data_IF_259943388414
#
_entry.id   IF_259943388414
#
_cell.length_a   1.000
_cell.length_b   1.000
_cell.length_c   1.000
_cell.angle_alpha   90.00
_cell.angle_beta   90.00
_cell.angle_gamma   90.00
#
_symmetry.space_group_name_H-M   'P 1'
#
loop_
_entity.id
_entity.type
_entity.pdbx_description
1 polymer ?
#
# COMPACT_ATOMS: atom_id res chain seq x y z
N UNK A 1 -6.83 -5.93 10.69
CA UNK A 1 -6.46 -5.18 10.03
C UNK A 1 -5.85 -5.58 8.47
N UNK A 2 -5.27 -4.86 7.45
CA UNK A 2 -4.85 -5.69 6.73
C UNK A 2 -3.28 -5.24 6.24
N UNK A 3 -2.58 -5.60 5.57
CA UNK A 3 -1.06 -5.05 5.24
C UNK A 3 -0.99 -5.08 3.85
N UNK A 4 -0.65 -3.88 3.11
CA UNK A 4 -0.76 -3.45 2.04
C UNK A 4 1.22 -3.41 2.02
N UNK A 5 1.07 -3.32 0.58
CA UNK A 5 2.92 -3.22 -0.17
C UNK A 5 2.38 -2.42 -1.09
N UNK A 6 3.03 -1.28 -1.32
CA UNK A 6 2.94 -0.65 -2.86
C UNK A 6 4.01 -1.35 -3.60
N UNK A 7 3.47 -1.79 -4.81
CA UNK A 7 4.41 -2.74 -5.93
C UNK A 7 5.89 -1.61 -7.06
N UNK A 8 5.15 -0.37 -6.54
CA UNK A 8 6.12 0.45 -7.05
C UNK A 8 7.69 0.43 -6.33
N UNK A 9 7.37 1.02 -5.18
CA UNK A 9 8.47 1.45 -4.31
C UNK A 9 9.30 0.37 -3.55
N UNK A 10 7.76 -0.60 -3.14
CA UNK A 10 7.78 -1.55 -2.17
C UNK A 10 7.54 -1.32 -0.59
N UNK A 11 6.80 -0.02 -0.60
CA UNK A 11 6.53 0.25 0.84
C UNK A 11 5.37 -0.22 1.49
N UNK A 12 5.67 -0.95 2.46
CA UNK A 12 4.54 -1.57 3.38
C UNK A 12 3.98 -0.58 4.50
N UNK A 13 2.69 -0.97 4.46
CA UNK A 13 1.92 -0.37 5.81
C UNK A 13 0.56 -1.40 5.84
N UNK A 14 -0.04 -1.37 7.39
CA UNK A 14 -1.10 -1.52 7.82
C UNK A 14 -2.35 -0.89 8.00
N UNK A 15 -3.20 -1.32 7.43
CA UNK A 15 -4.46 -0.33 7.50
C UNK A 15 -5.78 -1.33 6.89
N UNK A 16 -7.00 -0.79 7.22
CA UNK A 16 -8.22 -1.58 7.48
C UNK A 16 -8.44 -1.47 6.03
N UNK A 17 -7.69 -0.09 4.98
CA UNK A 17 -8.36 -0.28 3.71
C UNK A 17 -6.90 0.17 3.11
N UNK A 18 -6.50 0.10 1.50
CA UNK A 18 -5.19 0.46 0.80
C UNK A 18 -5.40 1.61 0.74
N UNK A 19 -4.56 2.41 0.84
CA UNK A 19 -4.31 3.65 0.56
C UNK A 19 -4.83 4.30 -0.34
N UNK A 20 -4.90 5.62 -0.21
CA UNK A 20 -5.63 6.14 -2.25
C UNK A 20 -4.02 6.30 -2.84
N UNK A 21 -3.20 6.78 -2.40
CA UNK A 21 -1.98 7.35 -2.96
C UNK A 21 -0.44 6.43 -1.53
N UNK A 22 0.54 5.87 -2.22
CA UNK A 22 1.76 5.69 -1.79
C UNK A 22 2.73 7.32 -1.38
N UNK A 23 2.44 7.36 -0.14
CA UNK A 23 3.54 8.64 0.31
C UNK A 23 4.80 8.41 0.23
N UNK A 24 5.56 7.89 -0.21
CA UNK A 24 6.93 7.67 -0.66
C UNK A 24 7.23 7.49 -2.29
N UNK A 25 6.66 7.13 -2.82
CA UNK A 25 6.61 7.40 -4.78
C UNK A 25 5.14 7.95 -5.38
N UNK A 26 4.33 8.50 -4.26
CA UNK A 26 3.44 9.14 -4.92
C UNK A 26 2.49 8.73 -6.10
N UNK A 27 2.56 7.48 -6.50
CA UNK A 27 1.60 6.53 -7.07
C UNK A 27 0.51 5.89 -6.36
N UNK A 28 -0.23 6.31 -7.29
CA UNK A 28 -1.39 5.63 -7.09
C UNK A 28 -2.12 4.06 -7.35
N UNK A 29 -2.88 3.46 -6.51
CA UNK A 29 -3.55 2.16 -6.94
C UNK A 29 -2.79 1.28 -6.72
N UNK A 30 -1.49 1.25 -6.52
CA UNK A 30 -0.17 0.64 -6.63
C UNK A 30 0.43 -0.33 -5.20
N UNK A 31 -0.88 -0.19 -4.70
CA UNK A 31 -1.08 -1.19 -3.19
C UNK A 31 -1.69 -2.63 -3.53
N UNK A 32 -0.30 -2.92 -3.48
CA UNK A 32 -1.09 -4.68 -2.88
C UNK A 32 -1.30 -5.39 -1.53
N UNK A 33 -2.72 -5.76 -1.45
CA UNK A 33 -2.95 -6.60 -0.16
C UNK A 33 -2.54 -7.95 -0.18
N UNK A 34 -1.23 -7.65 0.70
CA UNK A 34 -0.28 -8.84 0.87
C UNK A 34 -0.68 -9.93 2.52
N UNK A 35 -1.18 -9.21 3.18
CA UNK A 35 -2.16 -9.57 4.56
C UNK A 35 -3.38 -9.24 4.91
N UNK A 36 -3.68 -10.03 5.49
CA UNK A 36 -5.38 -9.48 6.08
C UNK A 36 -5.06 -9.25 7.49
#
# INVERSE_FOLDING_TARGET
MAEYRCTNCGYVTVADAAPDECPVCKHKETFEKIKD
#
